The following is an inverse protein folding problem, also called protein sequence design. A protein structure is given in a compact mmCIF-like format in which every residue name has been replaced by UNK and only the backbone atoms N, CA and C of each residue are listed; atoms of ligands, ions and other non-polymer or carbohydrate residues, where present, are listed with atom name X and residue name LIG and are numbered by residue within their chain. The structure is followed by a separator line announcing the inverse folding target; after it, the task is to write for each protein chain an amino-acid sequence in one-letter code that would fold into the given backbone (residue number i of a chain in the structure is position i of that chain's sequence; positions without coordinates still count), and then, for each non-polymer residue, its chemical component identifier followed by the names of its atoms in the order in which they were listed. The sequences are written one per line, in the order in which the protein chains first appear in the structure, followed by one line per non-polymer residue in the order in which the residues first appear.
data_IF_347339276340
#
_entry.id   IF_347339276340
#
_cell.length_a   1.000
_cell.length_b   1.000
_cell.length_c   1.000
_cell.angle_alpha   90.00
_cell.angle_beta   90.00
_cell.angle_gamma   90.00
#
_symmetry.space_group_name_H-M   'P 1'
#
loop_
_entity.id
_entity.type
_entity.pdbx_description
1 polymer ?
#
# COMPACT_ATOMS: atom_id res chain seq x y z
N UNK A 1 -61.39 -10.94 6.47
CA UNK A 1 -62.50 -11.69 6.99
C UNK A 1 -61.47 -12.98 7.27
N UNK A 2 -61.44 -13.59 8.44
CA UNK A 2 -60.86 -15.23 8.81
C UNK A 2 -59.69 -15.90 8.28
N UNK A 3 -58.98 -16.37 9.47
CA UNK A 3 -59.18 -16.61 10.73
C UNK A 3 -57.79 -17.49 11.74
N UNK A 4 -57.52 -17.06 12.79
CA UNK A 4 -56.68 -18.00 13.68
C UNK A 4 -56.91 -19.83 13.65
N UNK A 5 -55.76 -20.31 13.40
CA UNK A 5 -55.65 -21.31 15.09
C UNK A 5 -54.39 -21.38 15.02
N UNK A 6 -54.40 -21.17 16.42
CA UNK A 6 -53.60 -21.97 17.22
C UNK A 6 -54.14 -23.49 17.66
N UNK A 7 -52.69 -24.06 18.04
CA UNK A 7 -52.86 -25.51 18.76
C UNK A 7 -51.62 -25.47 19.83
N UNK A 8 -51.95 -25.55 21.57
CA UNK A 8 -51.10 -26.00 22.64
C UNK A 8 -51.61 -27.44 22.72
N UNK A 9 -50.13 -28.03 23.68
CA UNK A 9 -50.30 -28.88 24.13
C UNK A 9 -49.42 -29.95 24.08
N UNK A 10 -48.91 -30.95 25.19
CA UNK A 10 -48.64 -30.47 26.14
C UNK A 10 -47.06 -30.92 26.94
N UNK A 11 -47.12 -30.76 28.31
CA UNK A 11 -46.05 -31.41 28.80
C UNK A 11 -46.29 -32.81 29.33
N UNK A 12 -44.95 -33.63 29.66
CA UNK A 12 -45.00 -34.71 30.61
C UNK A 12 -43.58 -35.14 31.18
N UNK A 13 -43.80 -34.86 32.41
CA UNK A 13 -43.15 -35.36 33.41
C UNK A 13 -42.77 -36.48 33.91
N UNK A 14 -42.05 -37.14 33.71
CA UNK A 14 -41.25 -38.70 34.19
C UNK A 14 -39.76 -38.39 35.02
N UNK A 15 -39.96 -38.74 36.44
CA UNK A 15 -39.04 -38.69 37.01
C UNK A 15 -38.38 -39.90 37.66
N UNK A 16 -37.46 -40.36 37.35
CA UNK A 16 -37.13 -41.96 38.39
C UNK A 16 -35.68 -41.34 39.34
N UNK A 17 -35.26 -42.14 40.47
CA UNK A 17 -35.08 -41.97 41.01
C UNK A 17 -33.33 -42.49 41.27
N UNK A 18 -32.54 -41.75 41.70
CA UNK A 18 -31.24 -41.77 42.35
C UNK A 18 -30.93 -43.48 42.98
N UNK A 19 -29.86 -43.56 42.08
CA UNK A 19 -28.93 -44.61 43.22
C UNK A 19 -27.05 -44.11 43.10
N UNK A 20 -26.67 -44.14 44.61
CA UNK A 20 -25.35 -44.07 44.86
C UNK A 20 -24.52 -44.97 44.60
N UNK A 21 -23.50 -44.70 44.03
CA UNK A 21 -22.02 -45.52 43.99
C UNK A 21 -20.86 -44.35 43.69
N UNK A 22 -20.19 -44.77 45.41
CA UNK A 22 -18.92 -43.88 45.31
C UNK A 22 -17.93 -43.98 44.09
N UNK A 23 -16.59 -43.54 44.59
CA UNK A 23 -15.28 -43.43 44.58
C UNK A 23 -14.59 -43.54 43.36
N UNK A 24 -14.04 -42.39 42.79
CA UNK A 24 -12.92 -42.35 41.88
C UNK A 24 -12.61 -40.72 40.98
N UNK A 25 -11.69 -40.19 42.54
CA UNK A 25 -11.20 -38.68 41.75
C UNK A 25 -9.59 -38.81 40.97
N UNK A 26 -10.39 -38.46 39.98
CA UNK A 26 -9.81 -37.71 38.68
C UNK A 26 -10.02 -35.87 38.63
N UNK A 27 -8.99 -35.16 39.06
CA UNK A 27 -8.78 -33.93 38.96
C UNK A 27 -9.06 -33.54 37.46
N UNK A 28 -9.78 -33.16 37.03
CA UNK A 28 -9.92 -33.00 35.70
C UNK A 28 -9.33 -31.14 35.89
N UNK A 29 -8.49 -30.78 35.35
CA UNK A 29 -7.51 -29.48 35.45
C UNK A 29 -8.32 -28.87 34.18
N UNK A 30 -9.78 -27.93 34.55
CA UNK A 30 -10.62 -27.50 33.44
C UNK A 30 -9.47 -25.81 33.20
N UNK A 31 -9.05 -25.91 31.97
CA UNK A 31 -8.40 -25.49 31.79
C UNK A 31 -9.18 -24.05 31.10
N UNK A 32 -9.57 -23.11 32.00
CA UNK A 32 -9.85 -22.18 31.83
C UNK A 32 -8.61 -20.88 30.66
N UNK A 33 -8.88 -21.40 29.73
CA UNK A 33 -8.85 -20.37 28.47
C UNK A 33 -8.99 -19.19 28.42
N UNK A 34 -8.55 -18.51 29.55
CA UNK A 34 -8.91 -16.86 29.76
C UNK A 34 -8.97 -16.35 28.56
N UNK A 35 -9.63 -16.18 27.75
CA UNK A 35 -9.73 -14.97 26.75
C UNK A 35 -9.75 -13.40 26.93
N UNK A 36 -8.14 -13.45 27.00
CA UNK A 36 -7.98 -12.40 26.90
C UNK A 36 -8.03 -11.30 25.84
N UNK A 37 -8.65 -10.21 26.21
CA UNK A 37 -8.92 -9.10 24.97
C UNK A 37 -8.03 -9.04 24.13
N UNK A 38 -7.67 -8.87 22.94
CA UNK A 38 -6.47 -8.43 22.47
C UNK A 38 -6.05 -6.46 23.17
N UNK A 39 -4.51 -7.30 23.67
CA UNK A 39 -4.31 -5.89 24.24
C UNK A 39 -3.70 -5.11 23.27
N UNK A 40 -5.00 -3.73 23.26
CA UNK A 40 -4.85 -2.68 22.04
C UNK A 40 -3.56 -2.03 22.50
N UNK A 41 -2.35 -2.20 20.94
CA UNK A 41 -1.21 -1.02 21.31
C UNK A 41 -1.44 0.00 21.29
N UNK A 42 -0.94 0.90 22.53
CA UNK A 42 -1.07 2.43 23.18
C UNK A 42 0.08 2.77 22.50
N UNK A 43 -0.15 3.60 21.48
CA UNK A 43 1.49 4.61 21.06
C UNK A 43 1.07 6.09 21.46
N UNK A 44 1.95 6.85 21.60
CA UNK A 44 2.52 8.49 21.59
C UNK A 44 2.29 9.18 20.04
N UNK A 45 1.66 10.04 19.75
CA UNK A 45 2.86 10.56 18.23
C UNK A 45 3.70 11.51 18.61
N UNK A 46 4.25 11.32 18.08
CA UNK A 46 6.42 12.55 17.94
C UNK A 46 5.61 13.07 16.83
N UNK A 47 5.59 14.15 16.45
CA UNK A 47 5.87 15.45 15.66
C UNK A 47 7.70 15.25 15.56
N UNK A 48 7.96 15.70 13.99
CA UNK A 48 9.14 15.77 13.59
C UNK A 48 9.11 16.68 12.54
N UNK A 49 9.64 18.22 13.23
CA UNK A 49 10.26 19.25 13.04
C UNK A 49 10.75 19.44 11.48
N UNK A 50 9.89 19.47 9.99
CA UNK A 50 10.39 19.56 8.71
C UNK A 50 9.59 20.51 8.33
N UNK A 51 10.56 21.26 7.31
CA UNK A 51 10.45 21.88 6.19
C UNK A 51 9.42 21.30 5.07
N UNK A 52 9.38 20.21 4.96
CA UNK A 52 8.36 19.32 3.85
C UNK A 52 7.13 20.16 4.21
N UNK A 53 6.78 20.33 2.88
CA UNK A 53 5.18 20.60 2.67
C UNK A 53 4.11 19.42 2.08
N UNK A 54 4.56 19.34 0.99
CA UNK A 54 4.00 18.05 0.04
C UNK A 54 5.28 16.58 -0.09
N UNK A 55 5.29 15.95 1.67
CA UNK A 55 5.83 14.54 1.63
C UNK A 55 5.34 13.50 0.30
N UNK A 56 5.53 12.79 0.15
CA UNK A 56 5.34 11.53 -1.22
C UNK A 56 5.56 10.10 -0.30
N UNK A 57 7.28 10.09 -0.46
CA UNK A 57 7.98 8.69 -0.12
C UNK A 57 8.93 8.95 0.79
N UNK A 58 9.25 7.81 1.57
CA UNK A 58 10.54 8.01 2.47
C UNK A 58 11.36 6.66 2.92
N UNK A 59 12.48 6.13 2.49
CA UNK A 59 13.41 4.96 2.78
C UNK A 59 14.49 5.39 3.12
N UNK A 60 15.03 4.43 4.42
CA UNK A 60 16.13 4.52 5.13
C UNK A 60 17.51 4.02 4.18
N UNK A 61 18.58 4.73 4.63
CA UNK A 61 19.82 4.27 4.03
C UNK A 61 20.93 3.81 5.07
N UNK A 62 20.34 4.49 6.47
CA UNK A 62 20.89 3.73 7.38
C UNK A 62 19.78 3.51 8.84
N UNK A 63 20.40 3.17 10.17
CA UNK A 63 19.90 3.48 11.17
C UNK A 63 19.06 4.60 11.27
N UNK A 64 19.21 5.49 11.15
CA UNK A 64 19.13 6.57 11.46
C UNK A 64 18.90 7.85 10.93
N UNK A 65 19.50 7.53 9.49
CA UNK A 65 18.64 8.52 8.21
C UNK A 65 18.11 7.38 7.00
N UNK A 66 17.19 8.53 6.43
CA UNK A 66 16.11 8.49 5.98
C UNK A 66 16.24 9.61 4.42
N UNK A 67 15.61 9.56 3.49
CA UNK A 67 15.06 10.16 2.90
C UNK A 67 13.88 10.16 2.59
N UNK A 68 13.81 11.51 2.31
CA UNK A 68 12.09 11.82 2.14
C UNK A 68 11.53 12.63 0.89
N UNK A 69 11.02 12.21 -0.26
CA UNK A 69 10.53 13.28 -1.56
C UNK A 69 9.44 13.83 -1.22
N UNK A 70 9.59 15.28 -2.17
CA UNK A 70 8.95 15.66 -1.78
C UNK A 70 8.04 16.23 -3.25
N UNK A 71 6.84 16.62 -3.77
CA UNK A 71 6.21 16.62 -4.99
C UNK A 71 6.96 17.60 -5.59
N UNK A 72 7.14 18.85 -5.00
CA UNK A 72 7.90 20.04 -5.67
C UNK A 72 9.20 19.65 -6.23
N UNK A 73 9.75 18.68 -5.95
CA UNK A 73 10.97 18.12 -6.47
C UNK A 73 12.22 18.34 -6.01
N UNK A 74 11.80 18.06 -4.61
CA UNK A 74 13.54 18.33 -3.46
C UNK A 74 13.23 16.68 -2.73
N UNK A 75 14.33 16.29 -2.70
CA UNK A 75 14.58 14.94 -1.25
C UNK A 75 15.45 15.80 -0.24
N UNK A 76 14.86 15.82 0.85
CA UNK A 76 14.83 16.26 2.18
C UNK A 76 15.69 14.57 2.96
N UNK A 77 16.71 14.95 3.79
CA UNK A 77 17.71 14.11 4.63
C UNK A 77 16.68 14.31 6.11
N UNK A 78 16.35 13.45 6.55
CA UNK A 78 16.09 12.97 8.14
C UNK A 78 16.97 11.99 8.31
N UNK A 79 17.52 12.85 9.53
CA UNK A 79 19.10 12.30 10.44
C UNK A 79 18.40 12.41 11.48
N UNK A 80 18.38 11.00 12.53
CA UNK A 80 17.46 10.62 13.69
C UNK A 80 16.25 11.37 13.41
N UNK A 81 15.55 12.26 14.57
CA UNK A 81 14.54 13.04 14.42
C UNK A 81 14.28 14.30 13.81
N UNK A 82 15.26 14.59 12.96
CA UNK A 82 14.83 15.76 12.37
C UNK A 82 15.49 16.15 11.31
N UNK A 83 14.80 16.74 10.21
CA UNK A 83 15.25 17.58 8.91
C UNK A 83 16.27 18.36 8.79
N UNK A 84 17.62 18.37 8.38
CA UNK A 84 18.94 17.98 8.01
C UNK A 84 19.29 19.07 7.14
N UNK A 85 18.89 18.91 5.92
CA UNK A 85 19.49 18.88 4.60
C UNK A 85 18.42 18.76 3.66
N UNK A 86 18.92 19.05 2.22
CA UNK A 86 18.22 18.45 1.09
C UNK A 86 19.36 17.77 0.28
N UNK A 87 18.98 17.04 -0.82
CA UNK A 87 19.70 16.35 -1.80
C UNK A 87 19.83 17.72 -2.95
N UNK A 88 21.20 17.54 -3.53
CA UNK A 88 21.29 18.53 -4.84
C UNK A 88 21.36 17.76 -6.05
N UNK A 89 22.02 18.21 -7.36
CA UNK A 89 22.23 17.73 -8.36
C UNK A 89 21.22 16.80 -9.00
N UNK A 90 19.95 17.12 -8.60
CA UNK A 90 18.86 16.30 -9.00
C UNK A 90 17.75 16.95 -10.49
N UNK A 91 17.19 16.23 -11.41
CA UNK A 91 16.59 16.85 -12.42
C UNK A 91 15.57 17.49 -12.22
N UNK A 92 15.14 18.44 -12.58
CA UNK A 92 13.85 18.66 -12.17
C UNK A 92 12.45 18.16 -12.75
N UNK A 93 11.27 17.91 -12.09
CA UNK A 93 10.27 17.42 -12.64
C UNK A 93 9.13 18.12 -13.17
N UNK A 94 8.48 17.48 -14.43
CA UNK A 94 7.65 17.79 -14.80
C UNK A 94 6.18 18.04 -13.60
N UNK A 95 5.76 19.49 -13.29
CA UNK A 95 4.63 19.78 -12.02
C UNK A 95 3.45 20.11 -12.79
N UNK A 96 2.56 19.30 -12.53
CA UNK A 96 1.20 19.40 -13.30
C UNK A 96 0.49 18.34 -11.93
N UNK A 97 -1.01 19.24 -11.28
CA UNK A 97 -1.55 18.11 -10.13
C UNK A 97 -0.65 17.21 -9.41
N UNK A 98 -0.79 16.18 -9.65
CA UNK A 98 -0.94 14.93 -8.84
C UNK A 98 0.87 15.05 -9.09
N UNK A 99 1.57 15.42 -10.46
CA UNK A 99 3.34 15.24 -10.50
C UNK A 99 4.09 15.94 -9.84
N UNK A 100 4.95 15.53 -10.20
CA UNK A 100 6.52 15.59 -8.89
C UNK A 100 7.32 14.80 -8.44
N UNK A 101 8.32 14.20 -7.86
CA UNK A 101 9.11 13.75 -7.05
C UNK A 101 7.96 12.63 -6.50
N UNK A 102 8.18 11.40 -6.49
CA UNK A 102 7.16 10.37 -5.75
C UNK A 102 7.70 9.71 -4.73
N UNK A 103 7.96 8.23 -5.36
CA UNK A 103 8.22 7.17 -4.21
C UNK A 103 9.72 7.10 -4.57
N UNK A 104 10.13 6.96 -3.43
CA UNK A 104 11.97 6.06 -3.01
C UNK A 104 12.08 5.15 -2.43
N UNK A 105 13.55 4.46 -2.66
CA UNK A 105 13.59 3.28 -2.36
C UNK A 105 14.58 3.08 -2.33
N UNK A 106 15.72 2.91 -1.19
CA UNK A 106 17.05 2.47 -0.71
C UNK A 106 16.73 1.24 -1.66
N UNK A 107 18.05 0.51 -2.20
CA UNK A 107 18.74 -1.04 -2.83
C UNK A 107 18.42 -2.05 -1.25
N UNK A 108 17.60 -2.88 -1.43
CA UNK A 108 17.98 -3.51 -0.39
C UNK A 108 18.91 -4.08 0.91
N UNK A 109 19.62 -4.55 0.04
CA UNK A 109 20.91 -5.02 0.05
C UNK A 109 22.02 -2.49 0.41
N UNK A 110 21.59 -1.75 0.31
CA UNK A 110 22.67 -0.65 1.17
C UNK A 110 22.90 -0.59 2.19
N UNK A 111 24.49 -0.15 2.26
CA UNK A 111 25.28 0.51 1.13
C UNK A 111 25.99 -0.57 0.06
N UNK A 112 25.91 -1.69 0.60
CA UNK A 112 26.41 -2.56 -0.31
C UNK A 112 26.44 -2.16 -1.74
N UNK A 113 25.25 -2.43 -2.31
CA UNK A 113 24.55 -1.60 -3.42
C UNK A 113 24.57 -0.34 -3.17
N UNK A 114 24.97 0.74 -3.40
CA UNK A 114 24.67 2.27 -3.20
C UNK A 114 23.38 2.80 -3.84
N UNK A 115 22.79 2.35 -4.40
CA UNK A 115 21.62 2.51 -5.24
C UNK A 115 20.39 3.06 -4.58
N UNK A 116 20.02 4.12 -4.80
CA UNK A 116 19.19 4.63 -4.28
C UNK A 116 17.81 4.90 -5.60
N UNK A 117 16.52 4.37 -5.75
CA UNK A 117 15.60 4.30 -6.65
C UNK A 117 14.40 5.25 -6.59
N UNK A 118 14.32 5.99 -7.38
CA UNK A 118 13.12 7.06 -7.19
C UNK A 118 12.13 6.96 -8.76
N UNK A 119 10.99 6.73 -8.70
CA UNK A 119 9.77 7.24 -9.76
C UNK A 119 9.76 8.78 -9.56
N UNK A 120 9.42 9.31 -10.27
CA UNK A 120 9.18 10.82 -10.79
C UNK A 120 8.45 11.06 -12.15
N UNK A 121 7.84 12.36 -12.23
CA UNK A 121 7.51 12.94 -13.57
C UNK A 121 8.73 13.21 -14.27
N UNK A 122 8.90 12.52 -15.31
CA UNK A 122 10.11 13.72 -15.74
C UNK A 122 9.67 14.23 -17.23
N UNK A 123 9.94 15.17 -17.40
CA UNK A 123 9.51 16.11 -18.49
C UNK A 123 9.89 15.90 -19.78
N UNK A 124 8.65 15.99 -19.99
CA UNK A 124 9.36 15.59 -22.12
C UNK A 124 8.51 16.57 -23.05
N UNK A 125 8.95 17.51 -23.10
CA UNK A 125 8.14 18.40 -24.39
C UNK A 125 7.19 19.39 -23.50
N UNK A 126 5.88 19.32 -23.84
CA UNK A 126 4.93 20.00 -22.86
C UNK A 126 4.42 18.88 -21.95
N UNK A 127 4.66 18.10 -21.79
CA UNK A 127 3.99 16.80 -21.23
C UNK A 127 5.25 16.03 -19.68
N UNK A 128 4.81 14.87 -19.25
CA UNK A 128 5.52 14.11 -18.47
C UNK A 128 4.74 13.07 -18.22
N UNK A 129 5.70 11.64 -18.18
CA UNK A 129 5.37 10.66 -17.45
C UNK A 129 6.13 10.10 -16.55
N UNK A 130 5.59 8.77 -15.82
CA UNK A 130 6.39 8.32 -14.76
C UNK A 130 7.28 7.63 -15.38
N UNK A 131 8.54 7.58 -14.24
CA UNK A 131 10.04 7.68 -14.60
C UNK A 131 10.71 6.81 -13.76
N UNK A 132 10.83 5.77 -13.45
CA UNK A 132 11.76 5.11 -12.96
C UNK A 132 13.50 5.37 -13.04
N UNK A 133 13.90 6.01 -12.02
CA UNK A 133 15.45 6.28 -11.90
C UNK A 133 16.09 5.82 -11.21
N UNK A 134 17.65 5.81 -10.51
CA UNK A 134 18.42 5.54 -9.90
C UNK A 134 19.74 7.05 -9.43
N UNK A 135 20.15 6.52 -8.17
CA UNK A 135 21.03 7.28 -8.37
C UNK A 135 21.75 6.55 -6.50
N UNK A 136 23.39 7.59 -6.53
CA UNK A 136 24.05 7.66 -5.46
C UNK A 136 24.19 8.82 -4.63
N UNK A 137 24.47 8.68 -3.88
CA UNK A 137 24.79 9.67 -3.17
C UNK A 137 26.55 9.79 -2.87
N UNK A 138 26.93 11.14 -2.73
CA UNK A 138 27.98 11.69 -2.36
C UNK A 138 28.22 12.67 -1.94
N UNK A 139 27.70 12.10 -0.25
CA UNK A 139 27.62 13.40 1.00
C UNK A 139 26.12 13.89 0.36
N UNK A 140 25.78 15.19 0.89
CA UNK A 140 24.18 15.24 0.17
C UNK A 140 24.22 15.96 -1.45
N UNK A 141 24.70 15.58 -2.22
CA UNK A 141 24.71 15.28 -3.97
C UNK A 141 24.33 13.96 -4.51
N UNK A 142 23.63 14.34 -5.15
CA UNK A 142 22.95 12.97 -5.87
C UNK A 142 23.79 13.06 -7.47
N UNK A 143 24.91 12.08 -7.40
CA UNK A 143 26.05 11.42 -8.60
C UNK A 143 25.03 9.81 -9.32
N UNK A 144 25.75 9.67 -10.71
CA UNK A 144 25.59 8.65 -11.30
C UNK A 144 23.77 8.13 -11.20
N UNK A 145 23.21 9.85 -11.49
CA UNK A 145 21.76 9.43 -11.94
C UNK A 145 21.56 8.88 -13.52
N UNK A 146 20.63 7.88 -13.50
CA UNK A 146 20.36 6.82 -14.56
C UNK A 146 18.85 7.13 -14.51
N UNK A 147 18.21 7.25 -15.47
CA UNK A 147 16.69 6.93 -15.77
C UNK A 147 17.20 5.41 -16.71
N UNK A 148 16.16 4.93 -15.83
CA UNK A 148 15.98 3.10 -16.20
C UNK A 148 14.68 2.76 -16.85
N UNK A 149 13.53 3.81 -16.73
CA UNK A 149 12.56 3.09 -17.68
C UNK A 149 11.34 4.39 -17.54
N UNK A 150 11.49 4.85 -18.64
CA UNK A 150 10.51 5.76 -18.89
C UNK A 150 9.47 5.47 -19.82
N UNK A 151 8.02 5.83 -18.70
CA UNK A 151 6.89 5.20 -19.37
C UNK A 151 6.29 5.65 -20.29
N UNK A 152 5.37 4.98 -21.46
CA UNK A 152 5.09 5.86 -22.56
C UNK A 152 3.33 5.79 -22.96
N UNK A 153 2.67 6.18 -23.54
CA UNK A 153 3.05 7.96 -24.36
C UNK A 153 3.32 9.03 -22.78
N UNK A 154 3.95 9.76 -23.59
CA UNK A 154 4.18 10.78 -22.80
C UNK A 154 2.69 11.73 -23.11
N UNK A 155 1.76 12.08 -21.61
CA UNK A 155 0.79 13.04 -21.93
C UNK A 155 1.30 14.27 -20.80
N UNK A 156 0.41 15.22 -21.29
CA UNK A 156 0.32 16.30 -20.11
C UNK A 156 -0.93 16.27 -19.36
N UNK A 157 -1.43 15.08 -18.71
CA UNK A 157 -2.50 14.71 -17.99
C UNK A 157 -1.62 15.00 -16.31
N UNK A 158 -2.34 15.55 -15.76
CA UNK A 158 -1.96 16.10 -14.20
C UNK A 158 -2.05 15.20 -13.12
N UNK A 159 -2.89 13.88 -13.28
CA UNK A 159 -3.40 12.93 -12.49
C UNK A 159 -2.80 11.34 -12.72
N UNK A 160 -3.35 10.26 -11.90
CA UNK A 160 -2.38 9.45 -12.01
C UNK A 160 -1.31 8.91 -12.32
N UNK A 161 -0.27 8.86 -11.75
CA UNK A 161 1.11 8.16 -12.15
C UNK A 161 1.29 6.66 -11.44
N UNK A 162 0.07 6.42 -10.80
CA UNK A 162 1.18 5.13 -10.10
C UNK A 162 2.26 5.52 -8.62
N UNK A 163 3.13 5.06 -9.04
CA UNK A 163 4.86 5.35 -8.77
C UNK A 163 5.55 4.62 -7.68
N UNK A 164 4.80 3.82 -7.20
CA UNK A 164 5.07 3.10 -5.99
C UNK A 164 6.04 1.83 -6.08
N UNK A 165 7.03 1.45 -5.41
CA UNK A 165 8.31 0.82 -5.90
C UNK A 165 8.80 0.03 -4.68
N UNK A 166 8.64 -1.31 -4.41
CA UNK A 166 9.31 -2.45 -4.22
C UNK A 166 9.61 -3.00 -4.53
N UNK A 167 11.16 -4.13 -3.85
CA UNK A 167 12.22 -5.35 -4.17
C UNK A 167 11.47 -6.31 -3.68
N UNK A 168 11.60 -7.71 -4.18
CA UNK A 168 11.09 -8.69 -3.98
C UNK A 168 12.25 -9.43 -3.45
N UNK A 169 12.19 -10.89 -2.85
CA UNK A 169 13.61 -11.73 -2.32
C UNK A 169 14.32 -11.92 -3.62
N UNK A 170 13.96 -12.25 -4.48
CA UNK A 170 14.87 -12.43 -5.96
C UNK A 170 15.66 -11.20 -6.37
N UNK A 171 15.13 -10.20 -5.81
CA UNK A 171 15.99 -8.73 -6.37
C UNK A 171 15.48 -8.44 -7.60
N UNK A 172 14.83 -8.74 -7.74
CA UNK A 172 13.11 -7.73 -8.88
C UNK A 172 12.90 -6.59 -8.59
N UNK A 173 12.42 -5.61 -9.46
CA UNK A 173 12.14 -4.32 -8.78
C UNK A 173 10.71 -4.02 -9.41
N UNK A 174 9.87 -3.89 -8.90
CA UNK A 174 8.11 -3.48 -9.26
C UNK A 174 7.83 -2.20 -9.08
N UNK A 175 7.34 -1.50 -9.97
CA UNK A 175 6.93 -0.45 -9.78
C UNK A 175 5.77 -0.12 -10.44
N UNK A 176 4.53 0.66 -9.96
CA UNK A 176 3.47 0.79 -10.58
C UNK A 176 3.38 2.21 -11.27
N UNK A 177 1.83 2.43 -12.14
CA UNK A 177 1.74 3.69 -12.56
C UNK A 177 0.17 3.70 -13.22
N UNK A 178 -0.39 4.96 -13.27
CA UNK A 178 -1.32 4.77 -13.35
C UNK A 178 -2.57 5.30 -15.11
N UNK A 179 -3.53 5.29 -15.02
CA UNK A 179 -3.80 5.07 -16.79
C UNK A 179 -3.94 6.00 -17.31
N UNK A 180 -3.60 7.27 -16.66
CA UNK A 180 -3.20 9.10 -16.85
C UNK A 180 -4.79 9.67 -16.98
N UNK A 181 -5.52 9.15 -16.57
CA UNK A 181 -6.84 9.65 -17.16
C UNK A 181 -7.94 9.35 -18.18
N UNK A 182 -7.16 8.08 -19.25
CA UNK A 182 -7.83 7.58 -20.21
C UNK A 182 -8.05 6.02 -19.67
N UNK A 183 -9.69 5.62 -19.09
CA UNK A 183 -9.58 4.25 -18.80
C UNK A 183 -9.66 3.20 -19.37
N UNK A 184 -9.40 3.26 -20.61
CA UNK A 184 -8.83 2.31 -21.97
C UNK A 184 -7.83 2.29 -21.97
N UNK A 185 -6.78 2.53 -21.18
CA UNK A 185 -4.69 2.64 -21.41
C UNK A 185 -4.80 1.07 -20.33
N UNK A 186 -5.97 1.05 -19.16
CA UNK A 186 -5.72 0.17 -18.21
C UNK A 186 -5.21 -1.56 -18.98
N UNK A 187 -6.55 -1.76 -20.13
CA UNK A 187 -6.44 -2.86 -20.77
C UNK A 187 -5.67 -2.95 -21.62
N UNK A 188 -4.72 -2.23 -22.24
CA UNK A 188 -3.90 -1.90 -23.39
C UNK A 188 -2.70 -2.47 -23.29
N UNK A 189 -2.57 -3.01 -23.76
CA UNK A 189 -0.82 -4.00 -23.00
C UNK A 189 0.24 -3.00 -24.01
N UNK A 190 0.04 -2.42 -25.32
CA UNK A 190 1.00 -1.69 -26.22
C UNK A 190 1.14 -0.24 -25.21
N UNK A 191 0.84 -0.02 -24.28
CA UNK A 191 1.43 1.19 -23.75
C UNK A 191 1.66 0.62 -22.04
N UNK A 192 2.29 1.51 -21.35
CA UNK A 192 2.97 1.63 -19.98
C UNK A 192 1.65 2.20 -19.01
N UNK A 193 0.17 2.34 -19.05
CA UNK A 193 -0.45 3.36 -18.45
C UNK A 193 -1.15 2.32 -18.23
N UNK A 194 -1.76 2.42 -16.03
CA UNK A 194 -2.17 1.56 -15.29
C UNK A 194 -2.37 0.23 -15.46
N UNK A 195 -0.66 0.11 -15.15
CA UNK A 195 -0.09 -1.57 -15.18
C UNK A 195 0.78 -1.68 -13.99
N UNK A 196 1.30 -2.30 -13.38
CA UNK A 196 2.74 -2.80 -12.65
C UNK A 196 3.70 -3.53 -13.31
N UNK A 197 5.13 -3.00 -13.24
CA UNK A 197 6.09 -3.19 -14.25
C UNK A 197 6.72 -4.38 -12.81
N UNK A 198 7.75 -5.38 -13.96
CA UNK A 198 8.68 -5.93 -13.32
C UNK A 198 9.93 -5.65 -13.87
N UNK A 199 10.96 -5.33 -13.60
CA UNK A 199 12.42 -5.48 -14.08
C UNK A 199 13.56 -5.84 -13.36
N UNK A 200 14.43 -6.15 -13.65
CA UNK A 200 15.62 -6.15 -12.94
C UNK A 200 16.44 -4.47 -12.39
N UNK A 201 16.98 -4.47 -11.34
CA UNK A 201 17.67 -3.61 -10.92
C UNK A 201 18.43 -2.55 -11.46
N UNK A 202 19.11 -2.79 -12.40
CA UNK A 202 19.32 -2.07 -14.09
C UNK A 202 18.32 -1.37 -14.56
N UNK A 203 17.26 -1.82 -14.28
CA UNK A 203 16.29 -1.16 -15.62
C UNK A 203 15.75 -2.24 -16.69
N UNK A 204 16.79 -3.44 -17.22
CA UNK A 204 16.73 -4.20 -17.96
C UNK A 204 15.50 -5.42 -17.33
N UNK A 205 14.76 -5.53 -18.78
CA UNK A 205 13.42 -6.56 -18.76
C UNK A 205 13.66 -7.98 -18.43
N UNK A 206 13.06 -8.76 -17.77
CA UNK A 206 13.07 -10.28 -17.53
C UNK A 206 12.51 -10.79 -18.63
N UNK A 207 13.02 -12.01 -18.96
CA UNK A 207 12.68 -12.58 -20.24
C UNK A 207 11.42 -13.61 -19.62
N UNK A 208 11.17 -13.61 -18.45
CA UNK A 208 9.68 -14.88 -17.99
C UNK A 208 8.74 -13.93 -17.71
N UNK A 209 8.61 -12.45 -17.86
CA UNK A 209 7.51 -11.59 -17.38
C UNK A 209 6.39 -11.96 -18.51
N UNK A 210 5.28 -11.81 -18.05
CA UNK A 210 3.97 -13.01 -18.70
C UNK A 210 3.86 -11.78 -20.01
N UNK A 211 3.93 -11.29 -20.74
CA UNK A 211 3.79 -10.71 -21.47
C UNK A 211 4.82 -9.91 -22.95
N UNK A 212 6.45 -10.96 -22.75
CA UNK A 212 7.30 -10.99 -23.31
C UNK A 212 7.54 -11.61 -25.14
N UNK A 213 6.45 -12.67 -25.36
CA UNK A 213 5.73 -13.17 -26.58
C UNK A 213 4.42 -12.59 -26.68
N UNK A 214 3.66 -11.33 -26.18
CA UNK A 214 2.93 -11.14 -26.84
C UNK A 214 3.16 -9.84 -28.04
N UNK A 215 2.67 -10.38 -29.12
CA UNK A 215 2.84 -9.12 -30.10
C UNK A 215 2.32 -7.52 -29.64
N UNK A 216 3.53 -6.30 -29.54
CA UNK A 216 3.20 -5.15 -29.47
C UNK A 216 2.76 -4.82 -27.80
N UNK A 217 3.05 -5.95 -27.19
CA UNK A 217 3.11 -5.59 -25.71
C UNK A 217 4.11 -5.33 -25.16
N UNK A 218 4.04 -4.19 -24.09
CA UNK A 218 5.06 -3.70 -23.32
C UNK A 218 5.54 -4.60 -22.36
N UNK A 219 6.98 -5.45 -22.44
CA UNK A 219 7.55 -6.65 -22.01
C UNK A 219 7.85 -6.61 -20.44
N UNK A 220 7.85 -5.03 -20.14
CA UNK A 220 7.93 -5.17 -18.66
C UNK A 220 6.64 -5.04 -17.81
N UNK A 221 5.53 -5.16 -18.52
CA UNK A 221 4.32 -5.14 -17.63
C UNK A 221 3.99 -6.45 -16.87
N UNK A 222 4.33 -6.62 -15.83
CA UNK A 222 3.74 -7.75 -14.81
C UNK A 222 2.24 -7.83 -14.94
N UNK A 223 1.61 -7.03 -14.48
CA UNK A 223 0.10 -7.11 -14.04
C UNK A 223 -0.83 -5.37 -15.02
N UNK A 224 -1.85 -5.68 -15.09
CA UNK A 224 -2.74 -4.88 -15.88
C UNK A 224 -4.27 -4.39 -15.76
N UNK A 225 -4.85 -3.65 -16.37
CA UNK A 225 -6.05 -3.33 -15.68
C UNK A 225 -6.03 -2.63 -14.75
N UNK A 226 -4.78 -1.70 -14.39
CA UNK A 226 -4.95 -1.45 -13.02
C UNK A 226 -5.61 0.35 -13.09
N UNK A 227 -6.39 1.26 -12.36
CA UNK A 227 -6.46 2.58 -12.18
C UNK A 227 -5.39 3.49 -11.98
N UNK A 228 -5.35 2.89 -10.68
CA UNK A 228 -3.68 3.87 -9.93
C UNK A 228 -3.30 3.57 -8.83
N UNK A 229 -2.36 2.27 -9.07
CA UNK A 229 -1.92 2.51 -7.72
C UNK A 229 -0.76 2.88 -6.97
N UNK A 230 -1.44 3.15 -5.52
CA UNK A 230 -0.88 4.45 -5.12
C UNK A 230 -0.48 4.01 -3.38
N UNK A 231 -0.38 1.79 -3.14
CA UNK A 231 0.35 1.73 -2.13
C UNK A 231 0.53 0.11 -2.83
N UNK A 232 2.11 -0.11 -2.82
CA UNK A 232 2.20 -1.45 -2.58
C UNK A 232 3.38 -1.99 -1.53
N UNK A 233 3.49 -2.89 -0.78
CA UNK A 233 3.94 -3.78 -0.49
C UNK A 233 4.53 -5.17 -0.55
N UNK A 234 5.54 -5.68 -0.24
CA UNK A 234 5.94 -6.87 -0.12
C UNK A 234 6.03 -7.62 1.29
N UNK A 235 5.05 -9.47 1.22
CA UNK A 235 5.23 -10.05 2.32
C UNK A 235 7.04 -10.75 2.21
N UNK A 236 7.82 -10.55 2.70
CA UNK A 236 9.00 -11.35 1.95
C UNK A 236 8.89 -12.82 2.88
N UNK A 237 7.72 -13.12 4.03
CA UNK A 237 7.98 -15.12 4.66
C UNK A 237 7.06 -15.89 3.55
N UNK A 238 5.85 -14.94 2.98
CA UNK A 238 4.89 -15.48 2.23
C UNK A 238 5.07 -15.45 0.52
N UNK A 239 6.03 -14.55 0.25
CA UNK A 239 6.34 -14.05 -1.58
C UNK A 239 4.96 -13.57 -1.74
N UNK A 240 4.68 -12.18 -1.29
CA UNK A 240 3.16 -11.91 -1.57
C UNK A 240 3.30 -10.58 -1.81
N UNK A 241 3.25 -10.24 -3.25
CA UNK A 241 2.90 -8.53 -3.27
C UNK A 241 1.50 -8.05 -2.85
N UNK A 242 1.25 -6.99 -1.97
CA UNK A 242 -0.02 -6.22 -1.82
C UNK A 242 0.29 -4.94 -2.29
N UNK A 243 -0.83 -4.79 -3.11
CA UNK A 243 -1.36 -3.14 -3.86
C UNK A 243 -2.54 -2.56 -3.55
N UNK A 244 -2.41 -1.20 -3.15
CA UNK A 244 -4.04 -0.47 -2.57
C UNK A 244 -4.02 0.71 -4.53
N UNK A 245 -5.16 0.82 -4.73
CA UNK A 245 -5.38 1.40 -5.85
C UNK A 245 -6.53 2.10 -5.74
N UNK A 246 -6.49 3.56 -5.85
CA UNK A 246 -7.54 4.47 -6.35
C UNK A 246 -8.93 3.82 -6.96
N UNK A 247 -10.20 3.79 -6.60
CA UNK A 247 -11.27 3.87 -7.43
C UNK A 247 -11.86 5.05 -7.63
N UNK A 248 -12.67 5.41 -8.28
CA UNK A 248 -13.56 6.47 -8.49
C UNK A 248 -13.78 7.15 -7.02
N UNK A 249 -15.54 7.79 -7.55
CA UNK A 249 -16.06 7.31 -6.19
C UNK A 249 -16.77 6.34 -5.92
N UNK A 250 -15.78 5.65 -4.59
CA UNK A 250 -15.99 4.29 -4.09
C UNK A 250 -14.66 3.62 -4.73
N UNK A 251 -14.76 2.12 -4.40
CA UNK A 251 -14.23 1.17 -4.96
C UNK A 251 -12.71 1.45 -5.01
N UNK A 252 -12.23 1.81 -4.08
CA UNK A 252 -10.67 1.89 -3.96
C UNK A 252 -10.47 0.24 -3.38
N UNK A 253 -9.62 -0.26 -3.52
CA UNK A 253 -9.25 -1.91 -3.53
C UNK A 253 -7.98 -2.09 -3.26
N UNK A 254 -7.57 -3.36 -2.24
CA UNK A 254 -6.78 -3.80 -1.74
C UNK A 254 -6.45 -5.00 -2.40
N UNK A 255 -5.54 -5.13 -3.26
CA UNK A 255 -5.25 -6.44 -4.06
C UNK A 255 -4.08 -7.54 -3.79
N UNK A 256 -4.18 -8.89 -3.95
CA UNK A 256 -3.44 -9.60 -4.03
C UNK A 256 -2.08 -9.58 -5.30
N UNK A 257 -0.92 -9.24 -5.64
CA UNK A 257 -0.60 -9.00 -7.10
C UNK A 257 -0.11 -10.24 -7.18
N UNK A 258 -0.65 -10.61 -8.61
CA UNK A 258 -0.51 -12.17 -9.06
C UNK A 258 0.13 -12.14 -10.69
N UNK A 259 1.21 -12.66 -11.15
CA UNK A 259 1.84 -12.56 -12.54
C UNK A 259 0.70 -12.49 -14.09
N UNK A 260 0.88 -12.19 -14.43
CA UNK A 260 0.06 -11.75 -15.80
C UNK A 260 -1.86 -11.15 -15.62
N UNK A 261 -1.60 -11.16 -14.16
CA UNK A 261 -3.34 -11.09 -13.97
C UNK A 261 -3.57 -9.26 -14.01
N UNK A 262 -5.41 -9.43 -14.84
CA UNK A 262 -5.83 -8.47 -15.49
C UNK A 262 -7.06 -8.58 -13.83
N UNK A 263 -6.78 -6.71 -13.24
CA UNK A 263 -7.60 -6.17 -12.27
C UNK A 263 -8.37 -5.82 -12.81
N UNK A 264 -8.93 -5.70 -14.20
CA UNK A 264 -10.88 -5.42 -14.20
C UNK A 264 -10.54 -4.16 -14.58
N UNK A 265 -9.74 -3.15 -14.05
CA UNK A 265 -10.20 -1.29 -14.56
C UNK A 265 -10.26 -1.55 -16.13
N UNK A 266 -11.64 -0.78 -16.67
CA UNK A 266 -12.35 -0.26 -16.13
C UNK A 266 -13.92 -1.22 -16.30
N UNK A 267 -13.33 -2.05 -16.77
CA UNK A 267 -14.36 -3.53 -17.18
C UNK A 267 -15.44 -3.80 -15.74
N UNK A 268 -14.56 -3.77 -14.98
CA UNK A 268 -15.58 -3.79 -13.77
C UNK A 268 -14.93 -2.60 -12.55
N UNK A 269 -15.86 -2.79 -11.38
CA UNK A 269 -15.42 -1.74 -10.24
C UNK A 269 -16.82 -1.42 -9.58
N UNK A 270 -16.43 -1.12 -7.99
CA UNK A 270 -17.17 -0.80 -7.13
C UNK A 270 -17.56 0.65 -6.94
N UNK A 271 -17.06 1.44 -8.01
CA UNK A 271 -17.27 2.92 -8.15
C UNK A 271 -18.03 3.53 -8.74
N UNK A 272 -18.54 4.55 -8.72
CA UNK A 272 -18.90 5.02 -9.93
C UNK A 272 -18.14 6.35 -10.15
N UNK A 273 -18.22 7.27 -11.23
CA UNK A 273 -17.40 8.82 -11.60
C UNK A 273 -18.00 9.86 -10.62
N UNK A 274 -17.19 10.42 -10.83
CA UNK A 274 -17.39 11.88 -10.37
C UNK A 274 -18.33 12.16 -10.38
N UNK A 275 -19.07 12.50 -11.42
CA UNK A 275 -20.30 13.04 -11.94
C UNK A 275 -21.86 12.08 -11.61
N UNK A 276 -21.45 11.07 -11.41
CA UNK A 276 -22.41 10.33 -11.00
C UNK A 276 -22.85 9.58 -11.66
N UNK A 277 -21.94 9.08 -12.76
CA UNK A 277 -22.33 8.48 -14.34
C UNK A 277 -21.73 6.89 -13.76
N UNK A 278 -22.62 5.98 -14.66
CA UNK A 278 -21.78 4.25 -14.62
C UNK A 278 -20.92 3.84 -15.02
N UNK A 279 -19.79 3.47 -14.70
CA UNK A 279 -18.15 3.22 -15.83
C UNK A 279 -18.57 1.67 -15.54
N UNK A 280 -19.02 0.74 -15.08
CA UNK A 280 -19.74 -0.47 -15.47
C UNK A 280 -20.80 -1.04 -14.58
N UNK A 281 -21.57 -1.54 -15.16
CA UNK A 281 -22.70 -2.28 -14.70
C UNK A 281 -22.18 -3.85 -13.57
N UNK A 282 -20.67 -4.20 -13.81
CA UNK A 282 -20.05 -5.17 -13.17
C UNK A 282 -19.38 -4.96 -12.10
N UNK A 283 -19.34 -5.67 -11.07
CA UNK A 283 -18.54 -5.45 -9.88
C UNK A 283 -17.12 -6.93 -10.26
N UNK A 284 -17.99 -7.99 -10.97
CA UNK A 284 -16.77 -8.88 -10.94
C UNK A 284 -17.04 -9.36 -12.47
N UNK A 285 -16.16 -10.30 -12.89
CA UNK A 285 -16.28 -11.01 -14.50
C UNK A 285 -14.86 -11.62 -14.41
N UNK A 286 -15.44 -12.78 -14.84
CA UNK A 286 -14.62 -14.30 -15.18
C UNK A 286 -13.35 -13.93 -15.88
N UNK A 287 -12.08 -14.58 -15.45
CA UNK A 287 -10.98 -14.12 -15.90
C UNK A 287 -10.16 -12.40 -14.95
N UNK A 288 -11.02 -11.76 -14.59
CA UNK A 288 -10.57 -10.53 -13.93
C UNK A 288 -10.36 -10.60 -12.43
N UNK A 289 -8.93 -10.18 -11.79
CA UNK A 289 -9.23 -10.42 -10.59
C UNK A 289 -9.62 -9.57 -9.50
N UNK A 290 -10.16 -10.28 -8.54
CA UNK A 290 -11.29 -9.64 -7.54
C UNK A 290 -9.93 -9.37 -6.46
N UNK A 291 -10.54 -7.80 -5.60
CA UNK A 291 -9.62 -7.10 -4.54
C UNK A 291 -10.31 -8.09 -3.32
N UNK A 292 -8.90 -8.23 -2.23
CA UNK A 292 -9.51 -9.20 -1.01
C UNK A 292 -10.10 -8.28 0.35
N UNK A 293 -9.99 -6.71 -0.63
CA UNK A 293 -11.06 -5.70 0.31
C UNK A 293 -10.84 -4.45 -0.31
N UNK A 294 -12.01 -3.94 -0.70
CA UNK A 294 -12.21 -2.69 -1.19
C UNK A 294 -13.18 -1.65 0.05
N UNK A 295 -13.08 -0.58 -0.90
CA UNK A 295 -13.90 0.78 0.19
C UNK A 295 -14.86 1.61 -0.55
N UNK A 296 -16.02 1.69 0.19
CA UNK A 296 -16.87 2.39 -0.25
C UNK A 296 -17.68 3.11 0.95
N UNK A 297 -17.36 4.75 0.66
CA UNK A 297 -16.88 5.30 0.02
C UNK A 297 -15.36 5.01 -0.14
N UNK A 298 -14.73 5.86 -1.07
CA UNK A 298 -13.32 5.59 -1.56
C UNK A 298 -12.70 6.68 -0.04
N UNK A 299 -12.02 6.37 0.28
CA UNK A 299 -11.24 6.32 1.19
C UNK A 299 -9.51 7.05 0.73
N UNK A 300 -9.58 6.94 -0.64
CA UNK A 300 -8.10 7.66 -1.53
C UNK A 300 -7.19 6.91 -0.85
N UNK A 301 -7.25 5.79 -0.90
CA UNK A 301 -5.87 4.73 -0.30
C UNK A 301 -4.39 4.99 -1.08
N UNK A 302 -3.25 4.99 0.03
CA UNK A 302 -2.31 5.21 -0.59
C UNK A 302 -1.12 4.93 0.41
N UNK A 303 0.29 4.40 0.19
CA UNK A 303 0.94 4.27 1.31
C UNK A 303 0.86 2.98 2.05
N UNK A 304 1.38 2.05 1.36
CA UNK A 304 0.77 -0.02 2.23
C UNK A 304 2.04 -0.05 2.95
N UNK A 305 2.00 -0.51 3.82
CA UNK A 305 3.20 -1.27 4.68
C UNK A 305 2.33 -2.96 4.93
N UNK A 306 3.10 -3.53 5.17
CA UNK A 306 3.02 -4.83 5.56
C UNK A 306 4.17 -4.85 6.80
N UNK A 307 3.78 -4.10 8.19
CA UNK A 307 4.29 -4.48 9.36
C UNK A 307 5.08 -5.92 9.69
N UNK A 308 6.42 -5.85 9.90
CA UNK A 308 7.34 -6.98 10.36
C UNK A 308 7.94 -6.99 11.59
N UNK A 309 8.32 -5.67 12.09
CA UNK A 309 8.78 -5.32 13.17
C UNK A 309 8.38 -5.43 14.12
N UNK A 310 8.96 -5.51 15.66
CA UNK A 310 8.67 -5.99 16.94
C UNK A 310 8.34 -5.33 18.31
N UNK A 311 8.30 -3.64 17.22
CA UNK A 311 7.75 -2.52 18.30
C UNK A 311 6.07 -2.58 18.63
N UNK A 312 5.53 -2.90 18.08
CA UNK A 312 4.19 -3.53 17.89
C UNK A 312 3.87 -4.78 17.99
N UNK A 313 3.91 -5.33 18.62
CA UNK A 313 3.56 -7.12 18.38
C UNK A 313 2.05 -7.18 18.29
N UNK A 314 1.26 -6.92 18.28
CA UNK A 314 0.04 -7.38 18.09
C UNK A 314 -0.47 -6.79 16.59
N UNK A 315 0.85 -5.77 15.99
CA UNK A 315 0.71 -5.31 14.73
C UNK A 315 1.26 -6.11 13.50
N UNK A 316 2.26 -7.08 14.24
CA UNK A 316 2.68 -7.77 13.47
C UNK A 316 2.31 -8.46 12.24
N UNK A 317 2.59 -8.73 10.60
CA UNK A 317 1.57 -8.78 9.94
C UNK A 317 0.50 -8.53 9.37
N UNK A 318 0.12 -7.19 10.17
CA UNK A 318 -1.11 -6.36 9.57
C UNK A 318 -0.89 -5.95 8.14
N UNK A 319 -1.49 -5.25 7.30
CA UNK A 319 -1.16 -4.18 6.88
C UNK A 319 -1.94 -3.00 7.15
N UNK A 320 -1.02 -1.31 6.50
CA UNK A 320 -1.48 -0.27 6.86
C UNK A 320 -1.33 0.56 6.03
N UNK A 321 -2.57 0.99 5.15
CA UNK A 321 -3.00 1.31 4.51
C UNK A 321 -2.95 3.18 4.54
N UNK A 322 -2.27 4.27 4.42
CA UNK A 322 -2.95 5.68 4.39
C UNK A 322 -4.20 5.98 3.64
N UNK A 323 -4.74 6.89 4.15
CA UNK A 323 -6.19 7.41 3.42
C UNK A 323 -5.90 9.14 3.41
N UNK A 324 -5.81 9.19 1.70
CA UNK A 324 -5.72 11.22 1.28
C UNK A 324 -7.03 11.28 1.74
N UNK A 325 -8.44 10.93 0.98
CA UNK A 325 -9.45 11.72 1.59
C UNK A 325 -10.26 10.79 3.35
N UNK A 326 -9.80 10.14 3.34
CA UNK A 326 -10.34 9.31 4.74
C UNK A 326 -9.46 10.04 6.05
N UNK A 327 -8.19 10.27 5.71
CA UNK A 327 -7.70 11.11 6.80
C UNK A 327 -7.57 10.07 8.03
N UNK A 328 -6.86 9.03 7.61
CA UNK A 328 -7.08 8.23 8.82
C UNK A 328 -5.94 6.88 8.29
N UNK A 329 -4.96 6.18 9.31
CA UNK A 329 -4.74 4.68 8.63
C UNK A 329 -5.98 3.85 8.70
N UNK A 330 -5.47 3.14 7.60
CA UNK A 330 -6.40 1.94 7.97
C UNK A 330 -5.86 0.82 8.29
N UNK A 331 -5.39 0.14 9.27
CA UNK A 331 -5.06 -1.15 10.05
C UNK A 331 -5.75 -2.41 9.55
N UNK A 332 -5.50 -2.86 8.53
CA UNK A 332 -6.36 -4.57 8.12
C UNK A 332 -5.45 -5.83 8.92
N UNK A 333 -6.04 -5.92 9.36
CA UNK A 333 -5.56 -8.02 9.91
C UNK A 333 -6.04 -8.60 8.80
N UNK A 334 -5.06 -9.51 8.27
CA UNK A 334 -4.87 -10.60 7.91
C UNK A 334 -5.18 -12.17 8.45
N UNK A 335 -6.25 -13.07 8.37
CA UNK A 335 -5.98 -14.17 8.46
C UNK A 335 -6.05 -14.95 7.42
N UNK A 336 -5.56 -16.38 6.91
CA UNK A 336 -5.43 -17.31 5.61
C UNK A 336 -5.44 -16.07 4.83
N UNK A 337 -4.62 -15.41 4.25
CA UNK A 337 -5.12 -14.01 3.61
C UNK A 337 -6.29 -13.51 3.26
N UNK A 338 -7.41 -13.11 3.88
CA UNK A 338 -8.72 -12.78 4.14
C UNK A 338 -7.95 -11.51 4.95
N UNK A 339 -8.77 -10.36 4.54
CA UNK A 339 -9.22 -9.21 5.50
C UNK A 339 -10.17 -9.52 6.56
N UNK A 340 -10.01 -9.55 7.74
CA UNK A 340 -10.52 -10.00 8.89
C UNK A 340 -11.45 -8.95 9.45
N UNK A 341 -10.33 -7.65 9.68
CA UNK A 341 -10.40 -6.96 10.67
C UNK A 341 -10.00 -5.30 10.18
N UNK A 342 -10.97 -4.29 10.30
CA UNK A 342 -10.39 -3.12 9.87
C UNK A 342 -10.11 -2.45 10.94
N UNK A 343 -9.10 -1.52 11.47
CA UNK A 343 -9.40 -0.41 12.40
C UNK A 343 -8.34 0.59 11.75
N UNK A 344 -9.76 2.31 12.39
CA UNK A 344 -8.93 3.00 11.61
C UNK A 344 -7.93 3.88 12.92
N UNK A 345 -6.40 4.49 13.15
CA UNK A 345 -5.59 5.05 13.57
C UNK A 345 -5.43 6.14 12.91
N UNK A 346 -5.09 6.97 13.71
CA UNK A 346 -4.94 8.29 13.55
C UNK A 346 -6.14 9.06 12.73
N UNK A 347 -6.87 9.38 12.91
CA UNK A 347 -8.10 9.32 12.45
C UNK A 347 -8.71 11.30 12.53
N UNK A 348 -8.52 11.73 11.21
CA UNK A 348 -8.38 13.22 11.57
C UNK A 348 -7.46 13.98 11.46
N UNK A 349 -6.23 13.60 11.91
CA UNK A 349 -4.58 13.86 12.04
C UNK A 349 -4.52 14.93 10.40
N UNK A 350 -5.06 13.95 9.44
CA UNK A 350 -4.40 15.00 8.29
C UNK A 350 -4.23 13.91 7.15
N UNK A 351 -4.18 14.31 5.45
CA UNK A 351 -3.98 13.25 4.33
C UNK A 351 -3.00 12.46 4.51
N UNK A 352 -3.11 11.29 4.84
CA UNK A 352 -2.13 10.22 4.59
C UNK A 352 -1.33 9.58 3.76
N UNK A 353 -0.35 10.41 3.31
CA UNK A 353 0.41 9.47 2.08
C UNK A 353 1.26 8.48 2.03
N UNK A 354 1.61 8.20 3.06
CA UNK A 354 2.84 7.29 3.52
C UNK A 354 2.48 6.73 4.90
N UNK A 355 2.46 5.78 4.98
CA UNK A 355 3.49 4.47 6.53
C UNK A 355 4.26 3.93 5.82
N UNK A 356 5.02 4.25 6.57
CA UNK A 356 6.61 2.93 6.27
C UNK A 356 7.22 2.90 8.14
N UNK A 357 7.88 1.28 7.50
CA UNK A 357 8.42 0.85 9.02
C UNK A 357 10.11 1.59 8.83
N UNK A 358 10.59 2.13 10.01
CA UNK A 358 12.15 2.39 9.60
C UNK A 358 12.58 1.09 10.59
N UNK A 359 13.98 1.10 10.07
CA UNK A 359 14.87 -0.34 10.47
C UNK A 359 15.05 -0.83 11.81
N UNK A 360 14.61 0.32 12.93
CA UNK A 360 14.54 0.03 13.97
C UNK A 360 12.34 -0.48 14.58
N UNK A 361 11.99 -0.48 13.29
CA UNK A 361 10.57 -1.02 13.84
C UNK A 361 9.88 -0.17 14.08
N UNK A 362 10.02 1.43 14.31
CA UNK A 362 8.96 2.22 14.60
C UNK A 362 8.14 2.68 13.00
N UNK A 363 7.37 2.91 13.38
CA UNK A 363 5.97 3.30 12.18
C UNK A 363 6.47 5.22 12.09
N UNK A 364 6.78 5.15 11.00
CA UNK A 364 6.72 6.70 10.42
C UNK A 364 5.48 7.22 9.17
N UNK A 365 4.82 8.09 9.43
CA UNK A 365 3.68 8.15 9.06
C UNK A 365 4.18 9.70 8.19
N UNK A 366 3.51 9.94 6.49
CA UNK A 366 3.82 11.64 6.04
C UNK A 366 2.33 11.70 5.79
N UNK A 367 1.88 12.98 6.45
CA UNK A 367 0.91 13.58 5.89
C UNK A 367 1.24 14.56 4.69
N UNK A 368 0.32 14.69 4.10
CA UNK A 368 0.17 15.84 2.76
C UNK A 368 -0.96 16.84 3.56
N UNK A 369 -0.14 18.02 3.06
CA UNK A 369 -1.11 19.36 3.55
C UNK A 369 -1.71 19.14 4.96
N UNK A 370 -1.05 19.37 5.94
CA UNK A 370 -0.16 20.35 6.18
C UNK A 370 1.32 20.25 6.12
N UNK A 371 1.96 18.87 5.45
CA UNK A 371 3.12 18.47 5.56
C UNK A 371 4.12 17.81 6.54
N UNK A 372 3.34 17.48 7.45
CA UNK A 372 4.11 16.80 9.02
C UNK A 372 4.31 15.40 8.68
N UNK A 373 5.64 14.98 8.86
CA UNK A 373 6.38 13.87 9.88
C UNK A 373 5.96 13.15 11.10
N UNK A 374 5.24 12.45 11.30
CA UNK A 374 5.15 11.87 12.45
C UNK A 374 5.82 10.38 12.95
N UNK A 375 6.40 10.46 13.79
CA UNK A 375 6.45 8.70 14.56
C UNK A 375 5.98 8.21 15.54
N UNK A 376 5.28 7.13 15.59
CA UNK A 376 4.22 6.58 16.28
C UNK A 376 5.07 5.74 17.19
N UNK A 377 5.49 6.08 18.57
CA UNK A 377 6.26 5.63 19.65
C UNK A 377 5.24 4.79 20.59
N UNK A 378 5.31 3.42 21.08
CA UNK A 378 4.57 2.57 21.58
C UNK A 378 4.76 2.94 23.04
N UNK A 379 3.65 2.97 24.08
CA UNK A 379 3.51 2.89 25.16
C UNK A 379 3.92 1.80 25.97
N UNK A 380 5.09 1.73 26.19
CA UNK A 380 5.47 0.50 27.31
C UNK A 380 5.10 0.40 28.48
N UNK A 381 3.95 -0.57 28.68
CA UNK A 381 3.57 -0.39 30.16
C UNK A 381 4.49 -0.54 31.10
N UNK A 382 4.45 0.22 31.86
CA UNK A 382 5.58 -0.03 33.26
C UNK A 382 5.25 -1.49 34.00
N UNK A 383 6.11 -1.97 34.21
CA UNK A 383 5.26 -3.53 35.12
C UNK A 383 5.38 -3.00 36.83
#
# INVERSE_FOLDING_TARGET
MKKLYLKSIGLLFLGFTVLSCQNGSTESKDSQEENKEPEVTEFTIKEIDSPVENPWGITWIDESKALITERSGKIFILNEDQVTDSITDIPAPFLKGQSGYLDIKAHPEYPEKPWIYLTYSKKSGSGGSTTLARFQLSGNKATNWEDLYQTMPITDAGIHFGSRIIFDNDGYLFFSTGERGVKENAQDLTNDMGKIHRLFEDGSIPEDNPFVDTPNAKKSIWTYGNRNVQGMTYDSENNIIYATEHGPKGGDELNVIQKGANYGWPEITYGIDYDGSIISDLEEKEGLEQPIHYWVPSIATCGLLFYTGDKYPEWKNNLFSGALAGMHIARLTLENGEVVNEEKLLVDQGRVRQVAESPDGYIYVLLEGPGQILKLEPVTKSE
#
